data_IF_164907114919
#
_entry.id   IF_164907114919
#
_cell.length_a   1.000
_cell.length_b   1.000
_cell.length_c   1.000
_cell.angle_alpha   90.00
_cell.angle_beta   90.00
_cell.angle_gamma   90.00
#
_symmetry.space_group_name_H-M   'P 1'
#
loop_
_entity.id
_entity.type
_entity.pdbx_description
1 polymer ?
#
# COMPACT_ATOMS: atom_id res chain seq x y z
N UNK A 1 -27.02 -2.20 5.46
CA UNK A 1 -26.57 -1.29 5.81
C UNK A 1 -25.50 -1.45 4.41
N UNK A 2 -25.15 -0.30 4.04
CA UNK A 2 -24.47 0.29 2.67
C UNK A 2 -22.85 -0.28 2.99
N UNK A 3 -22.66 -1.29 2.34
CA UNK A 3 -21.16 -1.66 2.21
C UNK A 3 -20.51 -0.34 0.70
N UNK A 4 -20.06 0.56 1.80
CA UNK A 4 -19.28 1.58 0.89
C UNK A 4 -18.05 0.85 0.31
N UNK A 5 -17.80 0.47 -0.70
CA UNK A 5 -17.13 -0.35 -1.47
C UNK A 5 -15.61 0.39 -1.75
N UNK A 6 -14.73 -0.75 -0.84
CA UNK A 6 -13.54 -0.05 -1.18
C UNK A 6 -12.88 0.52 -2.46
N UNK A 7 -13.20 -0.40 -3.49
CA UNK A 7 -13.08 0.59 -4.49
C UNK A 7 -13.41 2.13 -4.58
N UNK A 8 -14.52 2.78 -4.24
CA UNK A 8 -14.51 4.17 -4.25
C UNK A 8 -13.57 5.17 -3.49
N UNK A 9 -12.76 4.27 -2.50
CA UNK A 9 -11.70 4.90 -2.06
C UNK A 9 -10.58 5.45 -3.01
N UNK A 10 -10.47 4.54 -3.78
CA UNK A 10 -9.09 4.69 -4.73
C UNK A 10 -9.71 6.05 -5.57
N UNK A 11 -11.15 6.34 -6.19
CA UNK A 11 -10.83 7.28 -6.89
C UNK A 11 -11.17 8.56 -6.74
N UNK A 12 -11.08 9.25 -5.54
CA UNK A 12 -10.71 10.75 -5.05
C UNK A 12 -9.24 10.33 -4.76
N UNK A 13 -8.70 9.41 -4.78
CA UNK A 13 -7.15 9.21 -4.28
C UNK A 13 -6.07 9.73 -5.22
N UNK A 14 -6.77 9.71 -6.60
CA UNK A 14 -5.66 9.29 -7.53
C UNK A 14 -4.68 10.33 -7.26
N UNK A 15 -4.80 11.65 -7.12
CA UNK A 15 -3.43 12.68 -7.51
C UNK A 15 -3.19 13.05 -6.19
N UNK A 16 -3.29 12.61 -4.75
CA UNK A 16 -2.95 12.83 -3.58
C UNK A 16 -2.23 10.99 -3.61
N UNK A 17 -2.87 10.20 -3.73
CA UNK A 17 -2.41 9.03 -3.89
C UNK A 17 -0.80 8.97 -4.39
N UNK A 18 -1.13 9.35 -6.04
CA UNK A 18 0.37 9.38 -6.64
C UNK A 18 1.29 10.30 -5.88
N UNK A 19 1.10 11.76 -5.41
CA UNK A 19 2.17 12.46 -4.26
C UNK A 19 2.20 11.60 -3.64
N UNK A 20 1.41 10.53 -2.43
CA UNK A 20 1.89 9.91 -1.71
C UNK A 20 2.89 8.83 -2.31
N UNK A 21 3.01 8.50 -3.01
CA UNK A 21 3.35 7.48 -3.71
C UNK A 21 4.90 7.70 -3.99
N UNK A 22 5.04 9.33 -4.84
CA UNK A 22 6.15 10.09 -5.20
C UNK A 22 7.05 9.83 -3.58
N UNK A 23 6.50 10.40 -2.71
CA UNK A 23 7.07 10.51 -1.04
C UNK A 23 7.74 9.58 -0.68
N UNK A 24 6.76 8.00 -0.63
CA UNK A 24 6.85 6.67 -0.37
C UNK A 24 8.28 6.46 -1.10
N UNK A 25 8.55 6.39 -2.63
CA UNK A 25 9.38 6.37 -3.28
C UNK A 25 10.88 6.67 -3.24
N UNK A 26 10.68 8.30 -3.22
CA UNK A 26 11.43 8.94 -2.58
C UNK A 26 12.28 7.97 -0.73
N UNK A 27 11.86 8.41 0.09
CA UNK A 27 12.20 7.66 1.00
C UNK A 27 12.73 6.06 0.80
N UNK A 28 12.12 5.45 -0.07
CA UNK A 28 12.78 4.47 -0.35
C UNK A 28 14.29 4.50 -1.08
N UNK A 29 14.64 5.56 -2.10
CA UNK A 29 15.81 5.75 -2.56
C UNK A 29 16.37 6.11 -1.16
N UNK A 30 16.22 7.19 -0.16
CA UNK A 30 17.34 7.39 1.17
C UNK A 30 17.61 6.34 1.72
N UNK A 31 16.88 4.91 2.12
CA UNK A 31 16.64 4.16 2.57
C UNK A 31 17.84 3.56 1.99
N UNK A 32 18.04 3.34 0.69
CA UNK A 32 18.68 2.22 0.39
C UNK A 32 20.04 3.34 0.39
N UNK A 33 20.38 4.68 -0.20
CA UNK A 33 21.64 5.40 0.11
C UNK A 33 21.66 5.23 2.03
N UNK A 34 21.25 4.61 2.85
CA UNK A 34 21.42 4.79 3.80
C UNK A 34 22.03 3.43 4.25
N UNK A 35 21.91 2.70 4.07
CA UNK A 35 22.36 1.06 3.38
C UNK A 35 21.46 -0.03 4.13
N UNK A 36 20.11 0.47 4.19
CA UNK A 36 19.32 -0.63 4.26
C UNK A 36 18.57 -1.60 3.54
N UNK A 37 18.79 -2.57 3.60
CA UNK A 37 18.09 -3.38 2.66
C UNK A 37 16.41 -2.99 2.20
N UNK A 38 16.58 -3.39 0.84
CA UNK A 38 15.11 -2.88 0.77
C UNK A 38 14.00 -3.88 1.00
N UNK A 39 14.13 -4.81 1.14
CA UNK A 39 13.23 -5.56 1.53
C UNK A 39 12.84 -5.66 2.78
N UNK A 40 13.61 -5.39 3.93
CA UNK A 40 12.84 -5.14 5.57
C UNK A 40 12.44 -3.25 5.21
N UNK A 41 13.28 -2.68 4.33
CA UNK A 41 12.33 -1.45 4.42
C UNK A 41 10.60 -1.75 3.77
N UNK A 42 10.81 -2.22 2.61
CA UNK A 42 9.66 -2.76 2.25
C UNK A 42 8.53 -3.70 3.15
N UNK A 43 9.06 -4.09 4.12
CA UNK A 43 8.43 -4.47 5.58
C UNK A 43 8.11 -3.72 6.68
N UNK A 44 8.95 -2.88 7.07
CA UNK A 44 8.53 -1.68 7.51
C UNK A 44 7.86 -0.57 7.48
N UNK A 45 7.97 -0.15 5.87
CA UNK A 45 6.68 0.36 5.15
C UNK A 45 5.11 -0.05 5.73
N UNK A 46 5.33 -1.57 4.66
CA UNK A 46 3.83 -1.82 4.75
C UNK A 46 3.07 -2.25 5.96
N UNK A 47 4.51 -2.43 7.25
CA UNK A 47 3.47 -2.58 8.43
C UNK A 47 3.22 -1.12 8.93
N UNK A 48 4.08 -0.05 8.83
CA UNK A 48 3.39 1.52 9.04
C UNK A 48 2.33 1.77 8.70
N UNK A 49 2.14 1.25 6.86
CA UNK A 49 1.03 1.78 6.43
C UNK A 49 -0.58 1.28 6.82
N UNK A 50 0.04 -0.33 7.21
CA UNK A 50 -1.44 -0.93 7.75
C UNK A 50 -1.51 -0.69 9.08
N UNK A 51 -0.30 -0.08 9.97
CA UNK A 51 -1.07 0.47 11.38
C UNK A 51 -1.82 2.18 11.22
N UNK A 52 -1.31 2.61 9.83
CA UNK A 52 -1.74 4.21 9.43
C UNK A 52 -3.70 3.34 9.58
N UNK A 53 -3.70 2.97 8.45
CA UNK A 53 -5.31 2.57 8.13
C UNK A 53 -5.96 1.38 9.32
N UNK A 54 -5.24 0.89 10.10
CA UNK A 54 -6.28 0.37 11.04
C UNK A 54 -6.47 1.64 12.51
N UNK A 55 -5.28 2.63 12.42
CA UNK A 55 -5.42 3.47 13.07
C UNK A 55 -6.95 4.61 12.65
N UNK A 56 -6.82 4.47 11.67
CA UNK A 56 -7.98 5.58 10.81
C UNK A 56 -9.02 4.73 10.74
N UNK A 57 -9.54 3.41 10.54
CA UNK A 57 -10.47 3.00 9.76
C UNK A 57 -10.93 1.61 10.83
N UNK A 58 -9.87 1.42 11.46
CA UNK A 58 -9.98 0.08 12.44
C UNK A 58 -9.67 -1.00 12.24
N UNK A 59 -9.79 -2.33 13.07
CA UNK A 59 -9.28 -3.47 12.87
C UNK A 59 -10.00 -4.51 11.70
N UNK A 60 -11.14 -4.51 12.00
CA UNK A 60 -11.32 -4.96 10.99
C UNK A 60 -12.08 -4.60 9.82
N UNK A 61 -11.88 -3.59 9.58
CA UNK A 61 -12.01 -3.16 8.12
C UNK A 61 -10.77 -2.78 7.53
N UNK A 62 -9.80 -3.14 8.01
CA UNK A 62 -8.26 -3.20 7.70
C UNK A 62 -8.23 -4.75 7.50
N UNK A 63 -8.55 -5.93 7.93
CA UNK A 63 -8.77 -7.12 7.87
C UNK A 63 -9.61 -7.76 6.91
N UNK A 64 -10.46 -7.45 6.31
CA UNK A 64 -11.70 -7.52 5.17
C UNK A 64 -10.86 -6.86 4.01
N UNK A 65 -9.86 -5.70 4.12
CA UNK A 65 -9.60 -5.21 2.96
C UNK A 65 -7.96 -6.24 2.58
N UNK A 66 -6.95 -6.97 3.94
CA UNK A 66 -6.06 -7.72 3.67
C UNK A 66 -6.73 -8.91 3.34
N UNK A 67 -7.79 -9.30 3.27
CA UNK A 67 -8.47 -10.77 2.68
C UNK A 67 -8.19 -10.58 1.13
N UNK A 68 -8.60 -9.38 0.39
CA UNK A 68 -8.83 -9.23 -1.06
C UNK A 68 -6.87 -9.24 -1.28
N UNK A 69 -6.38 -8.94 -0.61
CA UNK A 69 -4.84 -8.44 -1.05
C UNK A 69 -4.50 -9.64 -1.75
N UNK A 70 -4.50 -10.70 -1.09
CA UNK A 70 -3.62 -11.93 -1.85
C UNK A 70 -4.40 -12.42 -3.43
N UNK A 71 -5.42 -12.33 -3.57
CA UNK A 71 -6.85 -12.24 -4.70
C UNK A 71 -6.14 -11.15 -5.21
N UNK A 72 -5.96 -9.86 -4.99
CA UNK A 72 -5.17 -8.70 -6.08
C UNK A 72 -3.87 -9.29 -6.53
N UNK A 73 -2.95 -9.07 -5.35
CA UNK A 73 -1.75 -10.01 -5.55
C UNK A 73 -1.23 -11.60 -7.06
N UNK A 74 -1.98 -12.59 -6.55
CA UNK A 74 -2.46 -13.34 -7.58
C UNK A 74 -2.88 -13.03 -8.70
N UNK A 75 -3.78 -12.20 -8.74
CA UNK A 75 -4.24 -10.93 -10.27
C UNK A 75 -3.32 -10.37 -10.76
N UNK A 76 -2.04 -10.35 -10.25
CA UNK A 76 -0.50 -9.69 -10.66
C UNK A 76 -0.96 -7.82 -10.97
N UNK A 77 -1.91 -7.61 -10.21
CA UNK A 77 -1.90 -6.00 -9.65
C UNK A 77 -0.90 -5.46 -9.48
N UNK A 78 -0.15 -6.02 -8.58
CA UNK A 78 1.37 -5.65 -7.85
C UNK A 78 2.52 -5.87 -8.71
N UNK A 79 2.19 -6.79 -9.66
CA UNK A 79 3.42 -6.86 -10.55
C UNK A 79 3.68 -6.28 -11.94
N UNK A 80 4.03 -5.26 -11.35
CA UNK A 80 4.63 -4.06 -12.43
C UNK A 80 5.65 -5.18 -13.28
N UNK A 81 4.52 -5.60 -14.38
CA UNK A 81 5.25 -6.49 -15.37
C UNK A 81 6.06 -5.66 -16.81
N UNK A 82 6.99 -4.82 -16.13
CA UNK A 82 8.41 -4.52 -16.91
C UNK A 82 9.31 -5.94 -16.85
N UNK A 83 8.53 -6.99 -18.11
CA UNK A 83 9.45 -7.98 -18.63
C UNK A 83 9.60 -7.19 -19.75
N UNK A 84 11.15 -6.60 -19.53
CA UNK A 84 11.74 -6.76 -21.16
C UNK A 84 13.56 -6.62 -20.52
#
# INVERSE_FOLDING_TARGET
MTQMTFASFNETGGEQQTAALAFVTEAFAEAILAGIESDSFAHAALSAALRELVATYGEEAVATFAETLPERIRAGEFTLSARH
#
